data_IF_631489794758
#
_entry.id   IF_631489794758
#
_cell.length_a   1.000
_cell.length_b   1.000
_cell.length_c   1.000
_cell.angle_alpha   90.00
_cell.angle_beta   90.00
_cell.angle_gamma   90.00
#
_symmetry.space_group_name_H-M   'P 1'
#
loop_
_entity.id
_entity.type
_entity.pdbx_description
1 polymer ?
#
# COMPACT_ATOMS: atom_id res chain seq x y z
N UNK A 1 -66.74 108.22 -0.10
CA UNK A 1 -67.63 107.22 -0.78
C UNK A 1 -66.74 106.38 -1.36
N UNK A 2 -66.80 104.90 -0.54
CA UNK A 2 -66.25 104.31 -0.73
C UNK A 2 -65.16 103.29 -0.29
N UNK A 3 -65.69 102.54 1.11
CA UNK A 3 -64.82 101.69 1.93
C UNK A 3 -64.41 100.34 1.30
N UNK A 4 -63.18 100.01 1.53
CA UNK A 4 -62.65 99.10 1.35
C UNK A 4 -62.19 98.14 2.50
N UNK A 5 -62.81 96.78 3.00
CA UNK A 5 -62.32 96.11 3.97
C UNK A 5 -61.12 95.46 3.36
N UNK A 6 -60.07 95.28 4.39
CA UNK A 6 -58.78 94.33 4.30
C UNK A 6 -59.17 92.71 5.23
N UNK A 7 -59.30 91.79 4.85
CA UNK A 7 -59.42 90.76 5.28
C UNK A 7 -58.07 90.42 5.64
N UNK A 8 -57.62 89.90 6.94
CA UNK A 8 -56.47 89.13 7.54
C UNK A 8 -56.47 87.98 7.43
N UNK A 9 -55.30 87.37 6.72
CA UNK A 9 -55.20 85.92 6.28
C UNK A 9 -54.45 85.37 7.57
N UNK A 10 -54.78 84.51 8.57
CA UNK A 10 -54.36 83.88 9.24
C UNK A 10 -53.45 82.80 8.72
N UNK A 11 -51.99 82.70 8.32
CA UNK A 11 -51.18 81.55 8.63
C UNK A 11 -51.07 80.60 9.95
N UNK A 12 -51.39 80.21 9.57
CA UNK A 12 -51.63 78.94 10.91
C UNK A 12 -50.50 77.89 10.57
N UNK A 13 -48.87 78.54 11.19
CA UNK A 13 -47.66 77.31 11.09
C UNK A 13 -47.87 76.00 11.70
N UNK A 14 -48.14 74.94 11.05
CA UNK A 14 -48.08 73.23 11.52
C UNK A 14 -46.62 73.13 12.19
N UNK A 15 -46.93 73.60 13.55
CA UNK A 15 -45.51 73.22 14.25
C UNK A 15 -45.74 71.31 14.57
N UNK A 16 -44.74 70.69 12.95
CA UNK A 16 -44.25 69.58 13.50
C UNK A 16 -44.10 69.01 14.97
N UNK A 17 -44.27 68.94 15.90
CA UNK A 17 -43.97 68.06 17.39
C UNK A 17 -42.95 66.99 16.66
N UNK A 18 -41.58 67.08 16.48
CA UNK A 18 -40.67 65.71 16.99
C UNK A 18 -40.70 65.35 17.63
N UNK A 19 -41.42 64.04 17.61
CA UNK A 19 -41.75 62.87 18.50
C UNK A 19 -39.96 62.39 18.92
N UNK A 20 -39.60 63.27 19.98
CA UNK A 20 -38.12 62.84 20.73
C UNK A 20 -38.28 61.07 21.26
N UNK A 21 -37.41 60.66 20.31
CA UNK A 21 -37.26 58.97 20.60
C UNK A 21 -36.88 59.28 22.36
N UNK A 22 -38.04 58.82 23.55
CA UNK A 22 -37.61 58.31 24.52
C UNK A 22 -35.81 58.11 25.05
N UNK A 23 -35.17 58.45 25.62
CA UNK A 23 -33.61 58.03 25.95
C UNK A 23 -33.25 56.70 26.00
N UNK A 24 -34.51 55.46 26.97
CA UNK A 24 -34.29 54.51 27.23
C UNK A 24 -33.97 53.73 25.88
N UNK A 25 -34.97 53.86 25.01
CA UNK A 25 -34.77 52.99 23.87
C UNK A 25 -33.28 53.50 23.01
N UNK A 26 -33.16 54.42 23.13
CA UNK A 26 -31.70 54.83 23.01
C UNK A 26 -30.13 53.74 23.39
N UNK A 27 -30.21 53.97 24.68
CA UNK A 27 -30.07 53.15 25.68
C UNK A 27 -29.67 51.42 25.75
N UNK A 28 -30.77 51.35 25.79
CA UNK A 28 -31.42 49.93 24.82
C UNK A 28 -30.54 48.89 23.75
N UNK A 29 -31.04 50.38 22.55
CA UNK A 29 -30.32 49.47 21.32
C UNK A 29 -28.59 49.78 21.50
N UNK A 30 -28.21 50.64 22.40
CA UNK A 30 -26.51 50.73 22.15
C UNK A 30 -25.92 49.55 23.25
N UNK A 31 -26.88 49.46 24.15
CA UNK A 31 -26.24 48.44 25.19
C UNK A 31 -26.67 46.95 24.17
N UNK A 32 -27.62 46.54 23.35
CA UNK A 32 -27.68 45.87 22.44
C UNK A 32 -26.05 45.44 21.27
N UNK A 33 -25.77 46.62 20.97
CA UNK A 33 -24.85 46.75 19.92
C UNK A 33 -23.33 46.69 20.58
N UNK A 34 -23.73 46.79 21.92
CA UNK A 34 -22.31 46.17 22.52
C UNK A 34 -22.58 44.94 23.16
N UNK A 35 -23.34 44.49 23.72
CA UNK A 35 -23.41 43.15 24.50
C UNK A 35 -22.89 42.51 23.68
N UNK A 36 -23.41 42.61 22.20
CA UNK A 36 -23.47 41.55 20.99
C UNK A 36 -22.15 41.12 21.03
N UNK A 37 -21.17 41.94 20.41
CA UNK A 37 -19.21 42.18 20.35
C UNK A 37 -18.81 41.47 21.44
N UNK A 38 -19.01 41.76 22.48
CA UNK A 38 -18.58 41.41 23.95
C UNK A 38 -19.20 40.18 24.37
N UNK A 39 -19.88 39.68 23.49
CA UNK A 39 -20.39 38.08 24.04
C UNK A 39 -20.03 37.33 22.87
N UNK A 40 -19.33 37.63 21.66
CA UNK A 40 -18.73 37.56 20.70
C UNK A 40 -17.14 36.98 20.88
N UNK A 41 -16.60 38.01 21.34
CA UNK A 41 -15.59 38.21 22.24
C UNK A 41 -15.03 37.39 22.67
N UNK A 42 -15.75 36.70 24.00
CA UNK A 42 -16.25 36.15 25.29
C UNK A 42 -16.05 34.80 24.77
N UNK A 43 -16.82 34.63 23.38
CA UNK A 43 -17.12 33.12 22.92
C UNK A 43 -16.35 32.48 21.92
N UNK A 44 -15.06 33.87 21.24
CA UNK A 44 -13.68 33.43 20.44
C UNK A 44 -12.47 33.40 21.39
N UNK A 45 -13.01 33.99 22.74
CA UNK A 45 -11.66 33.60 23.80
C UNK A 45 -12.37 32.15 24.35
N UNK A 46 -13.23 31.64 24.80
CA UNK A 46 -13.78 30.71 25.23
C UNK A 46 -12.85 29.38 23.97
N UNK A 47 -13.34 29.51 22.69
CA UNK A 47 -12.98 28.59 21.92
C UNK A 47 -11.25 28.68 22.02
N UNK A 48 -10.78 29.58 22.03
CA UNK A 48 -9.25 29.52 21.67
C UNK A 48 -8.74 29.41 22.72
N UNK A 49 -8.88 30.01 24.09
CA UNK A 49 -8.00 29.76 25.07
C UNK A 49 -8.22 28.54 26.39
N UNK A 50 -9.17 28.53 26.13
CA UNK A 50 -10.02 27.28 27.46
C UNK A 50 -9.88 25.94 26.69
N UNK A 51 -9.07 25.30 27.36
CA UNK A 51 -8.85 23.97 27.29
C UNK A 51 -10.82 23.31 27.70
N UNK A 52 -11.31 22.41 26.59
CA UNK A 52 -12.82 21.86 27.09
C UNK A 52 -12.85 20.83 25.91
N UNK A 53 -13.11 19.56 26.55
CA UNK A 53 -13.39 18.70 25.46
C UNK A 53 -14.07 18.78 24.79
N UNK A 54 -15.30 19.39 25.20
CA UNK A 54 -16.68 19.78 24.16
C UNK A 54 -16.73 20.93 23.02
N UNK A 55 -15.90 22.21 23.18
CA UNK A 55 -16.28 23.30 22.58
C UNK A 55 -14.73 23.69 22.88
N UNK A 56 -13.82 23.65 23.20
CA UNK A 56 -12.50 24.43 23.36
C UNK A 56 -11.41 23.97 22.12
N UNK A 57 -10.01 24.44 22.55
CA UNK A 57 -8.84 24.41 21.58
C UNK A 57 -8.93 22.80 21.36
N UNK A 58 -9.21 22.34 22.70
CA UNK A 58 -8.62 20.66 22.41
C UNK A 58 -9.77 19.57 21.37
N UNK A 59 -10.78 20.43 21.52
CA UNK A 59 -12.13 19.83 20.77
C UNK A 59 -11.57 20.26 19.74
N UNK A 60 -11.42 21.36 19.02
CA UNK A 60 -11.14 21.83 17.32
C UNK A 60 -9.85 21.57 16.81
N UNK A 61 -9.04 20.76 18.02
CA UNK A 61 -7.52 19.89 17.17
C UNK A 61 -7.77 18.54 17.51
N UNK A 62 -8.66 18.20 17.78
CA UNK A 62 -9.37 16.68 17.73
C UNK A 62 -9.96 16.43 16.45
N UNK A 63 -10.58 17.80 16.49
CA UNK A 63 -11.92 17.64 15.21
C UNK A 63 -10.68 18.00 14.03
N UNK A 64 -10.03 18.55 14.14
CA UNK A 64 -8.64 18.88 12.82
C UNK A 64 -7.81 17.61 12.66
N UNK A 65 -7.33 17.10 13.81
CA UNK A 65 -6.84 15.61 13.55
C UNK A 65 -7.15 14.63 13.08
N UNK A 66 -8.64 14.33 14.13
CA UNK A 66 -9.52 13.19 13.68
C UNK A 66 -9.77 13.06 11.63
N UNK A 67 -9.78 14.49 11.02
CA UNK A 67 -9.70 14.84 9.73
C UNK A 67 -8.48 14.76 8.90
N UNK A 68 -7.57 14.96 9.37
CA UNK A 68 -6.25 15.09 8.52
C UNK A 68 -5.22 14.28 9.41
N UNK A 69 -5.10 13.53 10.37
CA UNK A 69 -4.13 12.81 10.73
C UNK A 69 -4.36 10.98 10.06
N UNK A 70 -4.05 10.01 9.99
CA UNK A 70 -4.11 8.59 9.33
C UNK A 70 -3.11 7.85 10.19
N UNK A 71 -3.39 6.90 10.04
CA UNK A 71 -2.40 5.79 10.24
C UNK A 71 -1.87 5.20 8.81
N UNK A 72 -0.53 5.67 9.18
CA UNK A 72 0.03 5.00 7.61
C UNK A 72 0.57 3.62 7.68
N UNK A 73 0.98 2.61 7.03
CA UNK A 73 1.58 1.68 7.39
C UNK A 73 2.69 1.52 6.70
N UNK A 74 3.98 1.07 7.41
CA UNK A 74 5.45 1.49 7.14
C UNK A 74 5.65 -0.22 6.68
N UNK A 75 5.55 -0.55 5.24
CA UNK A 75 6.31 -2.26 4.89
C UNK A 75 7.26 -2.33 5.64
N UNK A 76 7.27 -3.74 6.07
CA UNK A 76 8.64 -4.71 6.19
C UNK A 76 9.22 -5.46 4.77
N UNK A 77 10.08 -5.71 4.47
CA UNK A 77 11.01 -6.77 3.84
C UNK A 77 10.64 -8.01 4.44
N UNK A 78 10.68 -9.06 3.49
CA UNK A 78 11.04 -10.17 4.02
C UNK A 78 12.31 -10.79 4.39
N UNK A 79 12.72 -11.70 4.70
CA UNK A 79 13.85 -11.74 4.89
C UNK A 79 14.88 -12.66 3.57
N UNK A 80 16.27 -12.47 3.65
CA UNK A 80 16.88 -12.66 2.24
C UNK A 80 17.32 -13.99 2.74
N UNK A 81 16.80 -14.66 1.37
CA UNK A 81 17.15 -16.39 1.73
C UNK A 81 18.55 -16.64 0.59
N UNK A 82 19.69 -17.09 1.64
CA UNK A 82 21.15 -17.00 0.70
C UNK A 82 21.30 -18.85 0.54
N UNK A 83 22.19 -18.93 -0.30
CA UNK A 83 23.24 -20.12 -0.12
C UNK A 83 24.19 -19.96 1.02
N UNK A 84 24.71 -21.36 0.99
CA UNK A 84 26.25 -21.64 1.78
C UNK A 84 26.87 -20.54 1.84
N UNK A 85 27.37 -19.75 0.43
CA UNK A 85 28.18 -18.69 0.44
C UNK A 85 27.77 -17.00 0.55
N UNK A 86 26.72 -16.96 0.88
CA UNK A 86 25.89 -15.81 1.09
C UNK A 86 25.50 -15.36 -0.34
N UNK A 87 25.39 -16.28 -1.41
CA UNK A 87 24.55 -15.74 -2.20
C UNK A 87 22.76 -15.58 -2.88
N UNK A 88 22.42 -14.79 -3.25
CA UNK A 88 21.13 -14.95 -2.86
C UNK A 88 20.01 -15.26 -3.78
N UNK A 89 19.02 -15.81 -3.09
CA UNK A 89 18.66 -16.90 -4.11
C UNK A 89 17.08 -16.25 -3.93
N UNK A 90 16.72 -15.50 -3.04
CA UNK A 90 15.43 -14.59 -2.92
C UNK A 90 15.33 -13.17 -1.91
N UNK A 91 15.03 -12.09 -2.73
CA UNK A 91 15.23 -10.79 -2.58
C UNK A 91 14.23 -10.16 -2.48
N UNK A 92 14.25 -9.37 -1.70
CA UNK A 92 12.52 -8.31 -1.35
C UNK A 92 13.04 -7.01 -2.07
N UNK A 93 12.46 -7.04 -3.04
CA UNK A 93 13.03 -5.27 -3.96
C UNK A 93 11.62 -4.26 -3.69
N UNK A 94 11.84 -2.87 -3.66
CA UNK A 94 11.20 -1.80 -3.31
C UNK A 94 10.25 -1.67 -4.70
N UNK A 95 8.95 -1.91 -4.97
CA UNK A 95 8.26 -1.45 -5.65
C UNK A 95 6.86 -0.57 -4.94
N UNK A 96 6.17 0.22 -6.24
CA UNK A 96 5.19 1.33 -5.70
C UNK A 96 3.96 0.01 -6.74
N UNK A 97 2.92 0.38 -5.17
CA UNK A 97 1.88 0.19 -5.96
C UNK A 97 0.78 1.46 -6.48
N UNK A 98 -0.04 1.78 -7.17
CA UNK A 98 -0.91 2.82 -7.32
C UNK A 98 -2.59 2.41 -6.69
N UNK A 99 -2.34 3.20 -5.71
CA UNK A 99 -3.94 3.03 -5.04
C UNK A 99 -4.81 4.34 -5.60
N UNK A 100 -6.54 4.31 -5.33
CA UNK A 100 -7.29 5.26 -6.28
C UNK A 100 -8.31 4.92 -5.15
N UNK A 101 -8.94 5.95 -5.13
CA UNK A 101 -10.13 6.76 -4.57
C UNK A 101 -10.79 6.81 -5.57
N UNK A 102 -12.11 5.74 -5.95
CA UNK A 102 -12.77 5.94 -7.20
C UNK A 102 -13.85 6.85 -7.13
N UNK A 103 -14.40 7.05 -5.61
CA UNK A 103 -15.47 8.61 -5.58
C UNK A 103 -14.56 9.52 -5.98
N UNK A 104 -13.18 9.81 -5.60
CA UNK A 104 -12.85 11.27 -5.83
C UNK A 104 -12.51 11.51 -7.67
N UNK A 105 -11.65 10.49 -8.22
CA UNK A 105 -11.57 10.25 -9.16
C UNK A 105 -12.99 10.71 -10.24
N UNK A 106 -13.99 9.80 -9.62
CA UNK A 106 -15.42 10.10 -10.44
C UNK A 106 -15.57 11.56 -10.63
N UNK A 107 -15.68 11.95 -9.42
CA UNK A 107 -15.70 13.58 -8.74
C UNK A 107 -14.94 15.03 -9.39
N UNK A 108 -13.99 14.83 -9.51
CA UNK A 108 -12.58 15.46 -9.32
C UNK A 108 -11.90 15.37 -11.25
N UNK A 109 -11.80 14.33 -11.16
CA UNK A 109 -10.73 14.24 -12.71
C UNK A 109 -11.64 14.75 -14.12
N UNK A 110 -10.64 15.00 -14.74
CA UNK A 110 -11.29 15.50 -15.95
C UNK A 110 -11.31 14.57 -17.04
N UNK A 111 -11.91 14.31 -18.15
CA UNK A 111 -11.87 13.56 -19.51
C UNK A 111 -10.86 13.40 -19.83
N UNK A 112 -9.63 14.08 -19.52
CA UNK A 112 -8.18 14.56 -20.17
C UNK A 112 -7.63 13.72 -18.91
N UNK A 113 -7.60 13.46 -18.05
CA UNK A 113 -6.82 13.01 -16.37
C UNK A 113 -6.81 11.63 -16.94
N UNK A 114 -8.26 11.22 -17.44
CA UNK A 114 -8.06 9.75 -17.10
C UNK A 114 -7.49 9.12 -18.25
N UNK A 115 -7.66 9.99 -19.73
CA UNK A 115 -7.38 9.45 -20.57
C UNK A 115 -5.52 9.63 -20.67
N UNK A 116 -5.19 10.36 -19.94
CA UNK A 116 -3.31 10.36 -19.66
C UNK A 116 -3.36 9.70 -18.65
N UNK A 117 -3.84 8.60 -17.74
CA UNK A 117 -3.56 8.13 -16.60
C UNK A 117 -3.82 6.98 -17.74
N UNK A 118 -4.86 6.35 -18.43
CA UNK A 118 -4.79 5.72 -18.96
C UNK A 118 -3.72 5.15 -20.16
N UNK A 119 -3.32 6.08 -20.81
CA UNK A 119 -2.18 6.57 -21.44
C UNK A 119 -0.87 5.71 -20.71
N UNK A 120 -0.60 6.21 -19.19
CA UNK A 120 0.19 5.82 -18.42
C UNK A 120 0.61 4.74 -17.75
N UNK A 121 -0.75 3.71 -17.49
CA UNK A 121 -1.29 3.04 -17.24
C UNK A 121 -0.56 1.57 -17.95
N UNK A 122 -0.84 2.05 -19.86
CA UNK A 122 -0.81 1.07 -21.06
C UNK A 122 -2.32 0.37 -21.05
N UNK A 123 -3.03 0.75 -20.79
CA UNK A 123 -4.82 -0.07 -20.42
C UNK A 123 -5.60 1.28 -21.66
N UNK A 124 -6.79 0.55 -22.11
CA UNK A 124 -7.23 1.45 -22.81
C UNK A 124 -8.34 1.90 -21.97
N UNK A 125 -8.69 3.10 -22.10
CA UNK A 125 -9.59 4.03 -22.02
C UNK A 125 -11.06 3.51 -21.30
N UNK A 126 -11.60 2.76 -21.78
CA UNK A 126 -12.76 1.55 -21.99
C UNK A 126 -12.48 0.74 -20.45
N UNK A 127 -11.75 0.15 -20.50
CA UNK A 127 -11.06 -0.96 -19.12
C UNK A 127 -11.00 0.03 -18.28
N UNK A 128 -10.35 1.23 -18.01
CA UNK A 128 -10.07 1.73 -17.01
C UNK A 128 -11.36 2.55 -16.84
N UNK A 129 -12.58 3.06 -17.54
CA UNK A 129 -13.24 3.88 -17.62
C UNK A 129 -14.30 2.55 -16.79
N UNK A 130 -14.12 1.22 -17.24
CA UNK A 130 -15.30 0.28 -16.82
C UNK A 130 -14.91 -0.70 -15.13
N UNK A 131 -13.95 -0.18 -14.68
CA UNK A 131 -13.01 -0.64 -13.71
C UNK A 131 -13.28 0.45 -12.43
N UNK A 132 -13.90 2.00 -12.54
CA UNK A 132 -13.78 3.14 -11.98
C UNK A 132 -14.94 2.92 -12.03
N UNK A 133 -16.20 2.50 -12.61
CA UNK A 133 -17.80 2.29 -12.74
C UNK A 133 -18.25 1.28 -12.32
N UNK A 134 -17.18 -0.07 -12.23
CA UNK A 134 -17.17 -1.50 -10.81
C UNK A 134 -17.26 -1.11 -9.37
N UNK A 135 -15.98 0.02 -9.44
CA UNK A 135 -16.13 0.50 -7.77
C UNK A 135 -16.04 1.67 -7.74
N UNK A 136 -17.47 2.58 -7.91
CA UNK A 136 -17.93 4.03 -7.99
C UNK A 136 -18.17 4.07 -6.25
N UNK A 137 -18.31 3.10 -5.46
CA UNK A 137 -18.94 2.89 -4.00
C UNK A 137 -17.64 2.61 -3.10
N UNK A 138 -16.29 2.62 -3.68
CA UNK A 138 -15.83 1.90 -2.81
C UNK A 138 -15.03 3.76 -2.55
N UNK A 139 -14.09 3.62 -1.66
CA UNK A 139 -12.66 4.81 -1.11
C UNK A 139 -11.55 4.21 -1.64
N UNK A 140 -11.10 3.13 -1.84
CA UNK A 140 -10.17 2.57 -2.05
C UNK A 140 -9.95 1.39 -3.37
N UNK A 141 -8.94 1.25 -4.23
CA UNK A 141 -9.09 0.57 -5.16
C UNK A 141 -7.44 0.22 -5.60
N UNK A 142 -7.00 -0.74 -6.45
CA UNK A 142 -5.66 -1.15 -7.02
C UNK A 142 -6.13 -0.47 -8.20
N UNK A 143 -4.88 0.31 -8.94
CA UNK A 143 -4.64 0.92 -10.23
C UNK A 143 -4.08 0.04 -10.80
N UNK A 144 -2.79 -0.67 -10.62
CA UNK A 144 -1.77 -1.57 -10.76
C UNK A 144 -0.72 -1.76 -9.41
N UNK A 145 -0.49 -2.51 -9.13
CA UNK A 145 0.37 -3.44 -8.28
C UNK A 145 1.97 -3.57 -9.00
N UNK A 146 2.61 -3.44 -7.70
CA UNK A 146 4.06 -3.65 -7.95
C UNK A 146 4.54 -3.59 -9.18
N UNK A 147 4.40 -2.00 -9.45
CA UNK A 147 5.15 -1.24 -10.66
C UNK A 147 6.72 -1.03 -9.97
N UNK A 148 7.49 -0.97 -11.29
CA UNK A 148 9.01 -0.29 -10.65
C UNK A 148 8.63 1.12 -9.95
N UNK A 149 9.57 1.77 -9.70
CA UNK A 149 9.63 2.69 -8.90
C UNK A 149 9.57 3.78 -9.84
N UNK A 150 10.03 4.09 -10.74
CA UNK A 150 10.16 5.02 -11.87
C UNK A 150 8.89 4.86 -12.76
N UNK A 151 8.44 3.77 -13.07
CA UNK A 151 6.92 3.62 -13.69
C UNK A 151 5.47 4.06 -12.96
N UNK A 152 5.90 3.82 -11.87
CA UNK A 152 4.69 4.82 -10.60
C UNK A 152 4.97 6.28 -10.52
N UNK A 153 6.23 6.51 -10.49
CA UNK A 153 6.02 8.03 -10.47
C UNK A 153 6.16 8.73 -11.40
N UNK A 154 5.51 8.35 -12.80
CA UNK A 154 5.42 8.85 -13.92
C UNK A 154 3.48 9.02 -13.90
N UNK A 155 3.39 7.85 -13.45
CA UNK A 155 1.72 8.03 -12.91
C UNK A 155 1.30 8.96 -12.12
N UNK A 156 2.45 9.31 -11.08
CA UNK A 156 2.28 10.10 -9.54
C UNK A 156 1.94 11.61 -10.31
N UNK A 157 3.52 11.88 -10.30
CA UNK A 157 3.70 13.31 -11.30
C UNK A 157 2.57 13.68 -12.57
N UNK A 158 1.48 13.32 -12.67
CA UNK A 158 0.30 13.55 -13.48
C UNK A 158 -0.22 14.71 -12.48
N UNK A 159 -0.33 13.87 -11.24
CA UNK A 159 -0.79 14.88 -10.16
C UNK A 159 -2.56 15.13 -9.66
N UNK A 160 -2.91 13.55 -10.49
CA UNK A 160 -4.04 13.52 -10.73
C UNK A 160 -5.16 13.50 -9.42
N UNK A 161 -5.72 13.85 -9.09
CA UNK A 161 -6.58 14.17 -7.25
C UNK A 161 -6.78 12.53 -7.27
N UNK A 162 -6.64 12.00 -5.93
CA UNK A 162 -7.83 11.06 -5.94
C UNK A 162 -6.23 9.24 -6.30
N UNK A 163 -5.52 9.84 -6.34
CA UNK A 163 -4.44 8.87 -7.05
C UNK A 163 -3.17 8.93 -5.42
N UNK A 164 -2.56 7.71 -5.27
CA UNK A 164 -1.77 7.61 -4.28
C UNK A 164 -0.74 6.63 -4.76
N UNK A 165 0.47 6.84 -4.17
CA UNK A 165 1.80 5.38 -4.24
C UNK A 165 1.33 4.62 -3.23
N UNK A 166 1.42 3.80 -3.14
CA UNK A 166 1.63 2.78 -1.72
C UNK A 166 3.05 2.05 -1.88
N UNK A 167 4.22 2.36 -0.81
CA UNK A 167 4.93 1.13 -1.12
C UNK A 167 5.33 -0.25 -0.55
N UNK A 168 5.22 -0.97 -1.21
CA UNK A 168 5.25 -2.66 -1.55
C UNK A 168 6.49 -2.69 -1.86
N UNK A 169 7.02 -4.36 -1.22
CA UNK A 169 7.88 -5.28 -1.54
C UNK A 169 7.61 -6.11 -2.69
N UNK A 170 8.82 -6.62 -3.59
CA UNK A 170 8.15 -7.61 -4.45
C UNK A 170 9.31 -8.54 -4.62
N UNK A 171 8.97 -9.91 -3.96
CA UNK A 171 10.37 -11.17 -4.19
C UNK A 171 10.65 -11.04 -5.08
N UNK A 172 11.98 -11.28 -5.49
CA UNK A 172 12.73 -11.51 -6.64
C UNK A 172 13.57 -12.62 -6.56
N UNK A 173 13.49 -13.14 -7.54
CA UNK A 173 14.78 -15.23 -7.31
C UNK A 173 15.49 -15.24 -8.61
N UNK A 174 16.91 -13.91 -8.06
CA UNK A 174 17.46 -14.56 -9.43
C UNK A 174 18.54 -15.35 -9.66
N UNK A 175 18.02 -16.60 -9.02
CA UNK A 175 18.90 -17.99 -9.16
C UNK A 175 17.43 -18.72 -10.55
N UNK A 176 16.25 -17.98 -10.86
CA UNK A 176 15.11 -18.46 -11.58
C UNK A 176 15.17 -19.52 -11.54
N UNK A 177 14.68 -20.12 -12.74
CA UNK A 177 14.40 -21.55 -12.80
C UNK A 177 15.73 -23.21 -11.45
N UNK A 178 16.26 -22.63 -11.76
CA UNK A 178 17.66 -23.09 -11.30
C UNK A 178 17.50 -23.48 -9.29
N UNK A 179 16.51 -22.65 -8.76
CA UNK A 179 16.36 -23.01 -7.06
C UNK A 179 14.74 -23.00 -7.09
N UNK A 180 13.92 -23.05 -8.02
CA UNK A 180 12.81 -22.89 -8.36
C UNK A 180 11.39 -23.40 -7.26
N UNK A 181 11.80 -25.29 -7.20
CA UNK A 181 11.21 -25.77 -6.37
C UNK A 181 11.72 -26.16 -4.78
N UNK A 182 13.19 -25.88 -4.91
CA UNK A 182 13.72 -25.62 -3.16
C UNK A 182 13.29 -24.38 -2.67
N UNK A 183 13.52 -23.19 -3.35
CA UNK A 183 13.35 -22.02 -2.49
C UNK A 183 11.80 -21.34 -2.78
N UNK A 184 10.94 -22.46 -3.65
CA UNK A 184 9.70 -21.75 -3.88
C UNK A 184 9.25 -20.00 -4.31
N UNK A 185 8.08 -19.61 -3.98
CA UNK A 185 7.63 -18.64 -4.41
C UNK A 185 6.82 -17.61 -3.09
N UNK A 186 6.32 -16.51 -3.33
CA UNK A 186 5.19 -15.88 -2.28
C UNK A 186 4.19 -15.43 -3.43
N UNK A 187 2.97 -15.29 -2.52
CA UNK A 187 1.81 -14.36 -3.81
C UNK A 187 2.02 -13.09 -3.72
N UNK A 188 1.16 -12.12 -4.54
CA UNK A 188 1.13 -10.96 -4.40
C UNK A 188 1.38 -10.16 -3.02
N UNK A 189 0.93 -10.55 -2.09
CA UNK A 189 0.94 -10.19 -0.20
C UNK A 189 2.23 -10.75 0.44
N UNK A 190 3.12 -11.33 -0.76
CA UNK A 190 4.47 -11.50 0.08
C UNK A 190 3.99 -13.11 1.26
N UNK A 191 3.13 -13.66 0.78
CA UNK A 191 2.90 -14.90 1.73
C UNK A 191 3.63 -16.11 1.19
N UNK A 192 4.53 -16.64 1.53
CA UNK A 192 5.18 -18.22 1.37
C UNK A 192 3.82 -19.04 0.67
N UNK A 193 4.02 -19.75 -0.97
CA UNK A 193 3.29 -21.00 -1.59
C UNK A 193 3.98 -21.99 -1.59
N UNK A 194 5.48 -22.10 -1.75
CA UNK A 194 5.87 -23.35 -1.86
C UNK A 194 7.30 -23.17 -1.50
N UNK A 195 7.98 -24.11 -1.44
CA UNK A 195 9.20 -24.44 -0.86
C UNK A 195 9.82 -23.68 0.33
N UNK A 196 11.14 -23.37 0.72
CA UNK A 196 11.59 -22.74 1.37
C UNK A 196 10.62 -21.31 2.23
N UNK A 197 10.13 -21.12 1.13
CA UNK A 197 9.36 -19.52 1.11
C UNK A 197 7.82 -19.67 2.07
N UNK A 198 7.43 -20.88 2.14
CA UNK A 198 6.20 -21.60 2.73
C UNK A 198 6.87 -22.08 4.00
N UNK A 199 7.91 -23.24 3.76
CA UNK A 199 8.35 -23.70 5.18
C UNK A 199 8.77 -22.70 6.17
N UNK A 200 9.15 -21.74 6.05
CA UNK A 200 9.89 -20.82 6.83
C UNK A 200 9.46 -19.27 6.78
N UNK A 201 7.81 -19.39 6.13
CA UNK A 201 6.96 -17.91 6.23
C UNK A 201 7.01 -17.33 7.01
N UNK A 202 7.11 -17.71 8.61
CA UNK A 202 6.68 -17.09 10.01
C UNK A 202 8.19 -15.98 9.99
N UNK A 203 9.22 -17.10 9.94
CA UNK A 203 10.49 -16.32 10.11
C UNK A 203 11.13 -15.52 9.47
N UNK A 204 10.74 -15.31 7.56
CA UNK A 204 10.64 -14.90 6.73
C UNK A 204 10.10 -13.64 6.71
N UNK A 205 8.94 -13.58 7.40
CA UNK A 205 7.65 -12.47 6.84
C UNK A 205 8.55 -11.36 8.12
N UNK A 206 8.44 -10.41 7.73
CA UNK A 206 8.75 -9.00 8.25
C UNK A 206 7.36 -8.41 9.21
N UNK A 207 8.01 -7.75 10.51
CA UNK A 207 6.43 -7.06 10.55
C UNK A 207 6.46 -5.53 10.39
N UNK A 208 4.93 -5.41 9.61
CA UNK A 208 4.83 -4.08 9.19
C UNK A 208 5.15 -3.30 10.57
N UNK A 209 5.86 -1.58 10.48
CA UNK A 209 5.45 -0.70 11.42
C UNK A 209 4.38 0.00 10.90
N UNK A 210 3.50 1.05 11.94
CA UNK A 210 2.67 2.42 11.04
C UNK A 210 3.31 3.64 12.19
N UNK A 211 2.89 4.44 11.27
CA UNK A 211 3.36 5.76 11.58
C UNK A 211 1.77 6.99 11.16
N UNK A 212 1.61 8.09 12.41
CA UNK A 212 0.69 8.73 12.45
C UNK A 212 0.96 9.94 11.26
N UNK A 213 0.84 10.04 9.77
CA UNK A 213 0.76 11.39 8.75
C UNK A 213 -0.27 12.37 8.90
N UNK A 214 -0.12 13.26 8.24
CA UNK A 214 -0.99 14.55 7.83
C UNK A 214 -1.57 14.00 6.47
N UNK A 215 -1.97 13.63 6.19
CA UNK A 215 -3.00 13.52 4.60
C UNK A 215 -3.58 15.14 4.39
N UNK A 216 -3.29 15.17 3.17
CA UNK A 216 -4.68 16.51 2.55
C UNK A 216 -5.85 15.59 1.94
N UNK A 217 -6.53 16.40 1.50
CA UNK A 217 -7.54 15.91 0.67
C UNK A 217 -7.60 14.90 -0.30
N UNK A 218 -6.27 14.93 -1.43
CA UNK A 218 -6.09 14.23 -2.25
C UNK A 218 -5.28 12.72 -1.59
N UNK A 219 -5.03 12.60 -0.20
CA UNK A 219 -4.19 11.58 0.04
C UNK A 219 -3.11 11.38 0.07
N UNK A 220 -2.51 12.40 -0.72
CA UNK A 220 -0.59 12.80 0.07
C UNK A 220 -0.41 13.31 1.15
N UNK A 221 1.07 13.12 1.64
CA UNK A 221 1.10 12.72 2.67
C UNK A 221 2.05 14.46 2.60
N UNK A 222 1.51 15.12 3.81
CA UNK A 222 1.67 16.57 4.40
C UNK A 222 3.03 16.05 4.92
N UNK A 223 3.01 15.82 6.53
CA UNK A 223 3.50 15.62 7.08
C UNK A 223 3.96 14.39 7.91
N UNK A 224 4.85 13.85 8.04
CA UNK A 224 5.09 12.95 9.60
C UNK A 224 4.96 13.56 11.29
N UNK A 225 4.24 12.83 11.65
CA UNK A 225 3.85 13.58 13.22
C UNK A 225 4.09 12.85 14.50
N UNK A 226 4.08 11.22 13.97
CA UNK A 226 5.25 10.77 15.15
C UNK A 226 5.23 8.97 14.51
N UNK A 227 6.24 7.95 14.72
CA UNK A 227 6.28 6.68 15.11
C UNK A 227 5.69 6.27 15.79
N UNK A 228 4.67 5.33 15.40
CA UNK A 228 3.84 4.23 16.64
C UNK A 228 4.77 3.32 16.60
N UNK A 229 4.77 2.29 15.72
CA UNK A 229 5.52 1.27 15.92
C UNK A 229 6.72 1.26 14.96
N UNK A 230 7.79 0.30 14.82
CA UNK A 230 8.54 0.65 13.62
C UNK A 230 8.42 -0.31 13.30
N UNK A 231 9.08 -0.92 11.71
CA UNK A 231 8.94 -1.97 11.04
C UNK A 231 10.21 -2.67 11.30
N UNK A 232 10.19 -3.60 11.84
CA UNK A 232 11.02 -4.93 11.49
C UNK A 232 11.02 -6.08 10.81
N UNK A 233 12.64 -5.80 9.76
CA UNK A 233 12.43 -6.78 8.53
C UNK A 233 12.54 -8.34 9.08
N UNK A 234 11.92 -9.37 7.99
CA UNK A 234 11.54 -10.57 8.63
C UNK A 234 13.95 -11.35 8.40
N UNK A 235 13.50 -12.46 9.45
CA UNK A 235 15.06 -12.93 9.25
C UNK A 235 15.50 -13.70 8.34
N UNK A 236 16.60 -13.14 7.97
CA UNK A 236 17.30 -14.14 6.97
C UNK A 236 17.38 -15.32 7.12
N UNK A 237 17.43 -16.02 5.92
CA UNK A 237 17.62 -18.05 6.11
C UNK A 237 18.75 -18.25 5.12
N UNK A 238 20.00 -18.81 5.65
CA UNK A 238 20.84 -19.13 5.32
C UNK A 238 20.70 -20.48 5.12
N UNK A 239 20.64 -21.39 3.35
CA UNK A 239 21.01 -22.82 3.30
C UNK A 239 22.04 -23.05 3.00
N UNK A 240 22.23 -24.61 3.16
CA UNK A 240 23.54 -25.13 2.80
C UNK A 240 24.03 -25.34 1.43
N UNK A 241 22.91 -25.25 0.51
CA UNK A 241 22.75 -24.99 -1.19
C UNK A 241 23.90 -24.26 -1.25
N UNK A 242 25.05 -25.09 -2.65
CA UNK A 242 25.83 -24.22 -3.35
C UNK A 242 25.35 -23.80 -4.30
N UNK A 243 25.38 -22.70 -4.68
CA UNK A 243 24.29 -22.28 -6.08
C UNK A 243 25.07 -22.95 -7.35
N UNK A 244 26.54 -22.69 -7.32
CA UNK A 244 27.77 -23.49 -8.58
C UNK A 244 27.25 -24.59 -8.41
N UNK A 245 27.43 -25.50 -7.49
CA UNK A 245 27.29 -26.92 -7.77
C UNK A 245 25.44 -27.26 -8.28
N UNK A 246 24.48 -26.42 -7.70
CA UNK A 246 23.05 -27.02 -7.89
C UNK A 246 23.03 -26.11 -9.38
N UNK A 247 23.27 -25.02 -9.88
CA UNK A 247 23.37 -24.90 -11.22
C UNK A 247 24.12 -25.67 -12.38
N UNK A 248 25.27 -26.38 -11.87
CA UNK A 248 26.07 -27.36 -12.60
C UNK A 248 24.59 -28.48 -12.88
N UNK A 249 24.30 -29.00 -11.44
CA UNK A 249 23.34 -30.25 -11.29
C UNK A 249 22.26 -29.68 -11.95
N UNK A 250 21.36 -28.53 -12.13
CA UNK A 250 20.26 -28.12 -12.66
C UNK A 250 20.80 -28.33 -14.63
N UNK A 251 21.37 -27.94 -15.00
CA UNK A 251 22.33 -27.96 -16.16
C UNK A 251 22.38 -29.19 -17.06
N UNK A 252 22.60 -30.21 -16.24
CA UNK A 252 23.09 -31.50 -16.52
C UNK A 252 21.85 -32.51 -16.41
N UNK A 253 20.86 -32.42 -15.50
CA UNK A 253 19.46 -32.53 -15.44
C UNK A 253 18.89 -32.07 -16.25
N UNK A 254 18.45 -31.38 -16.85
CA UNK A 254 17.72 -30.40 -17.75
C UNK A 254 18.75 -31.26 -19.22
N UNK A 255 19.62 -31.27 -19.65
CA UNK A 255 19.62 -31.73 -20.70
C UNK A 255 20.10 -33.39 -20.96
N UNK A 256 20.00 -34.41 -19.42
CA UNK A 256 19.58 -35.30 -19.19
C UNK A 256 17.77 -35.32 -20.11
N UNK A 257 17.43 -35.05 -19.22
CA UNK A 257 15.73 -34.90 -19.36
C UNK A 257 15.08 -34.63 -20.85
N UNK A 258 15.86 -34.19 -21.39
CA UNK A 258 15.76 -33.49 -22.79
C UNK A 258 16.23 -34.60 -24.11
N UNK A 259 17.60 -34.76 -23.38
CA UNK A 259 18.18 -36.10 -24.59
C UNK A 259 17.64 -36.95 -24.81
N UNK A 260 16.61 -37.75 -23.36
CA UNK A 260 16.14 -39.23 -23.68
C UNK A 260 14.43 -39.11 -23.13
N UNK A 261 14.24 -38.05 -23.77
CA UNK A 261 12.42 -37.73 -23.44
C UNK A 261 11.77 -38.09 -22.02
N UNK A 262 12.59 -37.98 -21.14
CA UNK A 262 12.52 -37.88 -19.75
C UNK A 262 11.18 -37.65 -19.55
N UNK A 263 9.84 -38.07 -18.70
CA UNK A 263 9.04 -37.07 -18.29
C UNK A 263 9.16 -36.26 -17.10
N UNK A 264 9.77 -36.55 -16.18
CA UNK A 264 10.61 -36.04 -15.04
C UNK A 264 12.34 -36.91 -14.77
N UNK A 265 12.77 -35.97 -14.12
CA UNK A 265 14.26 -36.27 -13.23
C UNK A 265 14.15 -35.74 -11.99
N UNK A 266 14.93 -36.33 -11.26
CA UNK A 266 15.94 -35.22 -9.81
C UNK A 266 17.28 -35.62 -9.95
N UNK A 267 18.31 -34.38 -9.44
CA UNK A 267 19.77 -34.87 -8.52
C UNK A 267 19.13 -34.25 -7.30
N UNK A 268 20.29 -35.15 -5.96
CA UNK A 268 20.37 -34.61 -5.32
C UNK A 268 21.49 -34.65 -4.84
N UNK A 269 22.68 -33.77 -4.66
CA UNK A 269 24.04 -34.03 -3.97
C UNK A 269 24.19 -33.41 -2.64
N UNK A 270 24.79 -34.63 -1.78
CA UNK A 270 25.20 -34.40 -0.48
C UNK A 270 26.92 -34.42 -0.34
N UNK A 271 26.74 -33.70 0.82
CA UNK A 271 28.37 -33.22 1.50
C UNK A 271 28.19 -34.83 2.63
N UNK A 272 29.27 -35.87 1.76
CA UNK A 272 29.49 -37.83 2.67
C UNK A 272 29.82 -37.40 4.38
N UNK A 273 30.62 -36.08 4.53
CA UNK A 273 30.81 -35.99 5.32
C UNK A 273 29.72 -35.14 7.05
N UNK A 274 29.07 -34.05 5.99
CA UNK A 274 28.60 -33.30 6.63
C UNK A 274 26.68 -33.81 6.96
N UNK A 275 26.26 -34.27 5.61
CA UNK A 275 24.54 -34.67 5.49
C UNK A 275 24.66 -33.74 4.83
N UNK A 276 24.65 -32.31 4.73
CA UNK A 276 24.26 -31.56 4.01
C UNK A 276 24.14 -31.69 2.67
N UNK A 277 22.47 -30.66 1.99
CA UNK A 277 22.32 -30.93 0.83
C UNK A 277 23.29 -29.37 -0.18
N UNK A 278 23.85 -30.62 -0.45
CA UNK A 278 24.85 -28.86 -1.56
C UNK A 278 23.76 -28.68 -2.66
N UNK A 279 22.97 -29.42 -3.25
CA UNK A 279 22.27 -29.53 -4.38
C UNK A 279 21.07 -30.20 -4.80
N UNK A 280 19.69 -29.69 -5.07
CA UNK A 280 18.54 -30.47 -4.90
C UNK A 280 17.96 -29.82 -6.12
N UNK A 281 17.84 -30.12 -7.62
CA UNK A 281 17.50 -30.03 -8.72
C UNK A 281 16.48 -30.67 -9.25
N UNK A 282 15.11 -30.23 -9.59
CA UNK A 282 13.97 -31.49 -10.27
C UNK A 282 13.80 -31.00 -11.54
N UNK A 283 13.50 -31.53 -12.81
CA UNK A 283 12.68 -31.12 -13.83
C UNK A 283 11.48 -31.93 -14.57
N UNK A 284 10.30 -31.42 -14.87
CA UNK A 284 9.98 -29.61 -15.05
C UNK A 284 10.11 -28.80 -13.96
N UNK A 285 11.19 -27.91 -14.27
CA UNK A 285 10.97 -26.76 -13.68
C UNK A 285 10.06 -25.64 -14.47
N UNK A 286 10.00 -24.10 -13.41
CA UNK A 286 9.75 -23.13 -13.49
C UNK A 286 9.97 -21.87 -13.50
N UNK A 287 9.49 -21.14 -13.58
CA UNK A 287 10.80 -19.46 -13.48
C UNK A 287 9.02 -18.72 -12.58
N UNK A 288 10.27 -18.77 -11.02
CA UNK A 288 9.35 -17.89 -9.66
C UNK A 288 8.67 -16.17 -10.55
N UNK A 289 10.05 -16.15 -10.79
CA UNK A 289 9.64 -14.90 -11.60
C UNK A 289 8.24 -14.34 -12.91
N UNK A 290 8.06 -15.74 -13.02
CA UNK A 290 7.22 -15.11 -14.50
C UNK A 290 6.56 -16.43 -14.40
N UNK A 291 4.71 -16.47 -13.63
CA UNK A 291 4.08 -17.62 -13.41
C UNK A 291 3.06 -17.69 -14.27
N UNK A 292 2.96 -16.83 -15.01
CA UNK A 292 1.91 -16.92 -16.04
C UNK A 292 1.68 -18.16 -17.00
N UNK A 293 2.74 -19.15 -16.98
CA UNK A 293 2.68 -20.96 -17.43
C UNK A 293 2.76 -21.17 -16.73
N UNK A 294 2.60 -20.94 -15.32
CA UNK A 294 2.99 -22.10 -14.24
C UNK A 294 1.60 -23.25 -14.53
N UNK A 295 2.57 -24.28 -14.76
CA UNK A 295 1.87 -25.85 -14.36
C UNK A 295 2.07 -26.56 -13.02
N UNK A 296 0.91 -27.18 -12.24
CA UNK A 296 1.13 -27.76 -11.16
C UNK A 296 2.42 -28.80 -11.15
N UNK A 297 2.53 -29.44 -12.29
CA UNK A 297 3.54 -30.61 -12.30
C UNK A 297 5.17 -30.08 -12.16
N UNK A 298 5.55 -28.55 -12.50
CA UNK A 298 6.58 -28.16 -12.46
C UNK A 298 7.00 -27.51 -10.86
N UNK A 299 5.78 -27.57 -10.07
CA UNK A 299 5.96 -26.83 -9.02
C UNK A 299 6.37 -28.32 -7.74
N UNK A 300 5.98 -28.68 -8.27
CA UNK A 300 6.62 -30.30 -7.20
C UNK A 300 8.20 -30.48 -7.23
N UNK A 301 8.31 -30.54 -5.76
CA UNK A 301 9.63 -31.13 -5.57
C UNK A 301 9.93 -32.07 -5.40
N UNK A 302 9.96 -32.64 -6.88
CA UNK A 302 10.14 -34.55 -6.88
C UNK A 302 11.17 -34.88 -6.47
N UNK A 303 12.33 -34.74 -6.02
CA UNK A 303 13.14 -35.39 -4.88
C UNK A 303 12.79 -35.38 -3.48
N UNK A 304 11.73 -34.71 -3.06
CA UNK A 304 11.26 -34.78 -1.47
C UNK A 304 10.06 -35.67 -1.83
N UNK A 305 9.04 -35.49 -2.44
CA UNK A 305 7.61 -35.71 -2.60
C UNK A 305 7.54 -37.15 -2.98
N UNK A 306 8.02 -37.29 -4.40
CA UNK A 306 7.79 -38.50 -5.42
C UNK A 306 8.53 -39.73 -4.77
N UNK A 307 8.01 -40.82 -4.44
CA UNK A 307 7.60 -41.94 -4.33
C UNK A 307 8.35 -42.98 -5.25
N UNK A 308 9.73 -43.43 -5.64
CA UNK A 308 9.92 -44.45 -6.72
C UNK A 308 10.77 -45.64 -6.66
N UNK A 309 10.45 -46.92 -7.04
CA UNK A 309 10.82 -47.96 -6.82
C UNK A 309 12.26 -48.13 -7.27
N UNK A 310 12.66 -48.31 -6.14
CA UNK A 310 14.79 -47.99 -5.92
C UNK A 310 15.32 -49.38 -6.65
N UNK A 311 14.61 -50.39 -7.15
CA UNK A 311 15.16 -51.62 -8.12
C UNK A 311 16.25 -52.14 -7.19
N UNK A 312 17.68 -52.27 -8.22
CA UNK A 312 18.79 -52.60 -7.14
C UNK A 312 19.98 -51.47 -6.66
N UNK A 313 19.29 -50.55 -6.57
CA UNK A 313 20.11 -49.12 -6.20
C UNK A 313 20.19 -50.13 -4.28
N UNK A 314 19.10 -50.32 -3.62
CA UNK A 314 19.05 -51.20 -2.70
C UNK A 314 19.99 -52.18 -1.65
N UNK A 315 20.53 -52.49 -3.07
CA UNK A 315 21.53 -53.72 -2.54
C UNK A 315 22.40 -53.30 -1.73
N UNK A 316 23.41 -52.54 -2.25
CA UNK A 316 24.15 -51.98 -1.23
C UNK A 316 23.92 -51.69 0.47
N UNK A 317 23.04 -51.41 0.78
CA UNK A 317 22.32 -51.21 2.10
C UNK A 317 21.94 -52.46 2.81
N UNK A 318 21.71 -53.08 2.00
CA UNK A 318 21.00 -55.27 2.46
C UNK A 318 22.49 -55.19 2.62
N UNK A 319 23.48 -55.21 2.00
CA UNK A 319 24.93 -55.40 1.62
C UNK A 319 25.04 -54.96 3.40
N UNK A 320 24.92 -53.94 3.62
CA UNK A 320 25.48 -53.00 4.51
C UNK A 320 25.16 -53.81 5.96
N UNK A 321 23.99 -54.08 5.73
CA UNK A 321 22.92 -54.60 7.05
C UNK A 321 23.27 -55.89 7.17
N UNK A 322 23.96 -57.21 6.20
CA UNK A 322 24.18 -58.29 6.60
C UNK A 322 25.70 -58.14 7.04
N UNK A 323 26.42 -57.10 7.19
CA UNK A 323 28.14 -56.89 7.65
C UNK A 323 27.90 -56.00 8.57
N UNK A 324 26.95 -55.51 9.32
CA UNK A 324 27.04 -55.34 10.81
C UNK A 324 26.14 -56.80 11.83
#
# INVERSE_FOLDING_TARGET
MGSILATKGKNVSKQQTQKLIPRWRYFLVMSGLFALPILLITHIAQLQIMPDEEFGVDFLQTQGDARSIRSEIIPAYRGLITDRNGEPLAVSTPVTSLIANPKHLQKLASKKDLKDLSNALGISFTQLSARLTRYRNKSFMYLARQLPVNEAQKVLDLGIVGISGRQEFKRFYPAGEVTAQLVGFTDIDDNGQEGMELAYNEGLTGQAGSKKVIKDLTGRIIKDISLIKPAHAGRDLRLSIDLRVQYAAYRALKSAVQKHNAKSGSVVVLDVETGEVLAMANQPSFNPNDRSKLRPDSVRNRAMTDMMEPGSTVKPFAILAALE
#
